data_IF_536239340878
#
_entry.id   IF_536239340878
#
_cell.length_a   1.000
_cell.length_b   1.000
_cell.length_c   1.000
_cell.angle_alpha   90.00
_cell.angle_beta   90.00
_cell.angle_gamma   90.00
#
_symmetry.space_group_name_H-M   'P 1'
#
loop_
_entity.id
_entity.type
_entity.pdbx_description
1 polymer ?
#
# COMPACT_ATOMS: atom_id res chain seq x y z
N UNK A 1 20.28 -13.32 5.38
CA UNK A 1 19.10 -12.28 5.17
C UNK A 1 17.91 -13.07 4.23
N UNK A 2 16.52 -12.96 4.41
CA UNK A 2 15.80 -13.72 3.47
C UNK A 2 15.35 -12.87 2.48
N UNK A 3 15.24 -13.51 0.85
CA UNK A 3 15.13 -12.83 -0.08
C UNK A 3 13.55 -11.72 0.19
N UNK A 4 12.71 -12.23 1.06
CA UNK A 4 11.49 -11.51 1.43
C UNK A 4 12.10 -10.18 2.03
N UNK A 5 13.07 -9.87 2.95
CA UNK A 5 13.05 -9.10 4.08
C UNK A 5 13.58 -7.98 2.24
N UNK A 6 14.63 -8.30 1.76
CA UNK A 6 14.99 -7.55 0.32
C UNK A 6 14.12 -7.14 -0.13
N UNK A 7 13.14 -7.92 -0.95
CA UNK A 7 12.38 -7.20 -1.26
C UNK A 7 11.28 -6.48 -0.68
N UNK A 8 11.02 -6.32 0.78
CA UNK A 8 10.03 -5.28 1.68
C UNK A 8 10.70 -4.41 1.64
N UNK A 9 11.95 -4.17 1.64
CA UNK A 9 13.24 -2.95 1.14
C UNK A 9 12.76 -2.19 0.67
N UNK A 10 13.08 -2.83 -0.99
CA UNK A 10 12.89 -2.14 -2.16
C UNK A 10 11.49 -1.54 -1.97
N UNK A 11 10.32 -2.42 -1.94
CA UNK A 11 8.83 -2.14 -1.99
C UNK A 11 8.90 -0.75 -0.95
N UNK A 12 9.16 -0.73 0.31
CA UNK A 12 9.42 0.45 1.25
C UNK A 12 10.06 2.04 0.68
N UNK A 13 10.73 1.53 -0.30
CA UNK A 13 11.87 2.35 -0.85
C UNK A 13 10.74 3.12 -2.48
N UNK A 14 10.07 2.33 -3.05
CA UNK A 14 9.51 2.73 -4.33
C UNK A 14 8.39 3.24 -3.56
N UNK A 15 7.51 2.71 -2.42
CA UNK A 15 6.56 3.55 -1.73
C UNK A 15 6.96 5.13 -1.93
N UNK A 16 7.72 5.30 -0.80
CA UNK A 16 8.35 6.45 -0.37
C UNK A 16 8.90 7.15 -1.76
N UNK A 17 9.29 7.26 -2.83
CA UNK A 17 9.90 8.07 -3.93
C UNK A 17 8.34 8.10 -4.24
N UNK A 18 7.64 7.57 -4.38
CA UNK A 18 6.21 7.77 -5.37
C UNK A 18 5.36 8.70 -4.82
N UNK A 19 5.49 8.26 -3.37
CA UNK A 19 5.13 9.51 -3.12
C UNK A 19 5.13 10.92 -2.97
N UNK A 20 6.70 11.37 -3.27
CA UNK A 20 7.78 12.50 -3.89
C UNK A 20 6.35 12.81 -5.46
N UNK A 21 6.70 11.97 -6.46
CA UNK A 21 6.34 12.49 -7.42
C UNK A 21 4.46 12.60 -8.09
N UNK A 22 4.07 12.11 -6.63
CA UNK A 22 2.30 11.90 -6.76
C UNK A 22 2.10 12.86 -6.02
N UNK A 23 2.81 14.01 -5.08
CA UNK A 23 2.69 15.29 -4.63
C UNK A 23 3.46 16.73 -5.74
N UNK A 24 4.49 16.53 -6.23
CA UNK A 24 4.51 17.06 -7.64
C UNK A 24 3.41 17.22 -8.76
N UNK A 25 2.84 16.09 -8.70
CA UNK A 25 1.94 16.04 -9.87
C UNK A 25 0.38 16.50 -9.79
N UNK A 26 -0.15 15.98 -8.37
CA UNK A 26 -1.12 16.89 -7.77
C UNK A 26 -1.31 17.96 -7.55
N UNK A 27 -0.21 18.85 -8.00
CA UNK A 27 -0.66 20.45 -7.80
C UNK A 27 -1.25 21.35 -9.04
N UNK A 28 -1.29 20.23 -10.36
CA UNK A 28 -1.45 20.55 -11.43
C UNK A 28 -2.86 19.66 -11.78
N UNK A 29 -2.90 18.52 -11.29
CA UNK A 29 -4.33 18.03 -11.90
C UNK A 29 -5.14 17.47 -11.08
N UNK A 30 -6.72 17.01 -10.98
CA UNK A 30 -7.48 16.03 -10.58
C UNK A 30 -6.59 15.18 -9.76
N UNK A 31 -7.54 14.65 -8.61
CA UNK A 31 -6.90 13.39 -8.19
C UNK A 31 -7.33 12.21 -8.79
N UNK A 32 -8.63 12.03 -9.15
CA UNK A 32 -9.17 11.13 -10.31
C UNK A 32 -8.77 11.07 -11.69
N UNK A 33 -7.58 12.05 -11.89
CA UNK A 33 -7.01 11.70 -13.04
C UNK A 33 -5.71 11.14 -12.89
N UNK A 34 -4.98 11.38 -11.63
CA UNK A 34 -3.59 10.88 -11.16
C UNK A 34 -3.92 9.29 -10.82
N UNK A 35 -5.01 8.98 -10.26
CA UNK A 35 -5.04 7.35 -9.96
C UNK A 35 -5.47 6.63 -11.44
N UNK A 36 -6.43 7.47 -12.64
CA UNK A 36 -6.43 6.89 -13.67
C UNK A 36 -5.05 6.47 -14.38
N UNK A 37 -4.56 7.27 -14.28
CA UNK A 37 -3.10 7.35 -15.55
C UNK A 37 -2.28 6.05 -14.49
N UNK A 38 -2.18 6.26 -12.76
CA UNK A 38 -1.01 5.60 -12.64
C UNK A 38 -2.02 3.86 -13.10
N UNK A 39 -3.35 3.71 -12.70
CA UNK A 39 -3.90 2.64 -12.89
C UNK A 39 -3.72 1.88 -14.50
N UNK A 40 -3.58 2.86 -15.65
CA UNK A 40 -3.27 2.56 -16.56
C UNK A 40 -1.89 1.71 -16.99
N UNK A 41 -0.84 2.79 -16.45
CA UNK A 41 0.66 2.68 -16.17
C UNK A 41 0.45 1.41 -15.69
N UNK A 42 -0.06 1.27 -14.59
CA UNK A 42 0.47 -0.38 -13.80
C UNK A 42 -0.41 -1.36 -14.12
N UNK A 43 -1.71 -1.09 -15.31
CA UNK A 43 -1.99 -2.31 -15.96
C UNK A 43 -1.53 -2.61 -17.13
N UNK A 44 -0.82 -1.60 -17.89
CA UNK A 44 0.02 -1.95 -19.37
C UNK A 44 1.52 -2.62 -18.84
N UNK A 45 2.27 -2.05 -17.95
CA UNK A 45 2.98 -2.73 -17.26
C UNK A 45 3.06 -4.08 -16.81
N UNK A 46 1.78 -4.83 -15.95
CA UNK A 46 1.88 -5.94 -15.76
C UNK A 46 0.81 -6.90 -16.88
N UNK A 47 0.89 -6.29 -17.82
CA UNK A 47 0.37 -7.03 -19.15
C UNK A 47 1.93 -7.10 -20.15
N UNK A 48 2.56 -6.56 -20.15
CA UNK A 48 3.96 -6.42 -20.49
C UNK A 48 4.46 -7.34 -20.00
N UNK A 49 4.70 -7.58 -18.61
CA UNK A 49 5.22 -8.42 -17.91
C UNK A 49 4.84 -10.12 -17.92
N UNK A 50 3.72 -9.83 -17.90
CA UNK A 50 3.10 -10.92 -18.21
C UNK A 50 3.58 -11.91 -19.94
N UNK A 51 3.65 -10.67 -20.29
CA UNK A 51 3.39 -11.19 -21.66
C UNK A 51 4.84 -11.21 -22.57
N UNK A 52 5.86 -10.95 -21.49
CA UNK A 52 7.65 -11.56 -21.74
C UNK A 52 7.61 -12.69 -21.35
N UNK A 53 6.58 -13.46 -20.55
CA UNK A 53 7.39 -15.04 -20.29
C UNK A 53 7.45 -14.60 -18.74
N UNK A 54 7.37 -13.49 -17.74
CA UNK A 54 7.92 -13.11 -16.12
C UNK A 54 6.51 -14.03 -15.49
N UNK A 55 6.76 -14.78 -14.75
CA UNK A 55 6.02 -15.79 -14.41
C UNK A 55 5.49 -17.06 -14.62
N UNK A 56 3.57 -17.08 -14.15
CA UNK A 56 3.53 -18.54 -14.65
C UNK A 56 2.11 -17.73 -15.97
N UNK A 57 2.34 -16.90 -16.57
CA UNK A 57 1.30 -16.32 -17.30
C UNK A 57 -0.46 -16.21 -17.31
N UNK A 58 -0.41 -15.80 -18.64
CA UNK A 58 -2.35 -16.08 -18.51
C UNK A 58 -2.87 -17.36 -18.47
N UNK A 59 -1.98 -18.41 -18.66
CA UNK A 59 -3.00 -19.79 -18.30
C UNK A 59 -3.93 -19.82 -17.42
N UNK A 60 -2.69 -19.46 -16.15
CA UNK A 60 -3.15 -19.49 -14.79
C UNK A 60 -4.23 -18.58 -14.16
N UNK A 61 -4.29 -17.45 -14.70
CA UNK A 61 -5.74 -16.87 -15.04
C UNK A 61 -6.60 -17.12 -15.35
N UNK A 62 -7.15 -17.68 -16.31
CA UNK A 62 -8.10 -18.92 -16.36
C UNK A 62 -8.66 -20.14 -15.60
N UNK A 63 -7.28 -20.85 -14.95
CA UNK A 63 -7.71 -22.18 -14.05
C UNK A 63 -8.11 -21.91 -12.81
N UNK A 64 -8.01 -20.51 -12.00
CA UNK A 64 -8.48 -19.96 -10.67
C UNK A 64 -9.65 -20.17 -10.61
N UNK A 65 -10.11 -21.01 -9.04
CA UNK A 65 -11.24 -21.00 -8.50
C UNK A 65 -11.95 -19.95 -8.14
N UNK A 66 -13.41 -19.77 -8.14
CA UNK A 66 -14.41 -18.70 -8.22
C UNK A 66 -13.84 -17.99 -6.94
N UNK A 67 -13.52 -18.34 -5.96
CA UNK A 67 -13.33 -17.98 -4.45
C UNK A 67 -12.29 -16.76 -4.52
N UNK A 68 -11.08 -16.98 -5.48
CA UNK A 68 -9.78 -16.33 -5.31
C UNK A 68 -10.21 -15.29 -5.92
N UNK A 69 -10.59 -15.21 -6.96
CA UNK A 69 -11.30 -14.01 -7.76
C UNK A 69 -12.28 -12.91 -7.12
N UNK A 70 -13.04 -13.96 -6.27
CA UNK A 70 -13.76 -12.92 -5.39
C UNK A 70 -12.55 -12.16 -4.25
N UNK A 71 -11.92 -12.72 -3.28
CA UNK A 71 -11.07 -12.21 -2.77
C UNK A 71 -9.91 -11.10 -3.50
N UNK A 72 -9.40 -11.75 -4.18
CA UNK A 72 -8.88 -10.71 -5.38
C UNK A 72 -9.44 -9.35 -5.62
N UNK A 73 -10.54 -8.79 -5.94
CA UNK A 73 -11.24 -8.09 -6.76
C UNK A 73 -11.88 -7.52 -5.46
N UNK A 74 -11.85 -8.03 -4.55
CA UNK A 74 -12.41 -7.11 -2.88
C UNK A 74 -11.18 -6.51 -2.70
N UNK A 75 -10.55 -6.98 -2.24
CA UNK A 75 -8.85 -6.71 -1.93
C UNK A 75 -8.43 -5.06 -2.97
N UNK A 76 -8.26 -5.47 -4.07
CA UNK A 76 -8.59 -4.49 -5.36
C UNK A 76 -9.19 -3.35 -4.82
N UNK A 77 -10.36 -3.27 -4.85
CA UNK A 77 -11.48 -2.31 -4.98
C UNK A 77 -10.80 -1.36 -3.68
N UNK A 78 -10.64 -2.29 -2.65
CA UNK A 78 -9.98 -1.39 -1.11
C UNK A 78 -8.85 -1.12 -1.50
N UNK A 79 -7.62 -1.01 -1.58
CA UNK A 79 -6.79 -0.56 -2.29
C UNK A 79 -6.67 0.09 -3.11
N UNK A 80 -6.96 0.11 -4.13
CA UNK A 80 -7.32 0.83 -5.27
C UNK A 80 -7.98 2.18 -5.55
N UNK A 81 -9.75 1.81 -4.84
CA UNK A 81 -10.43 2.53 -5.02
C UNK A 81 -10.65 3.15 -3.48
N UNK A 82 -10.59 2.84 -2.73
CA UNK A 82 -10.84 3.29 -1.41
C UNK A 82 -9.08 4.00 -0.89
N UNK A 83 -8.35 2.54 -0.66
CA UNK A 83 -6.85 3.09 0.07
C UNK A 83 -6.36 4.37 -0.81
N UNK A 84 -6.02 4.06 -2.53
CA UNK A 84 -5.15 5.37 -2.87
C UNK A 84 -5.96 6.23 -3.34
N UNK A 85 -7.39 6.74 -3.29
CA UNK A 85 -8.62 7.61 -3.29
C UNK A 85 -7.94 8.21 -2.00
N UNK A 86 -8.33 7.67 -1.32
CA UNK A 86 -7.97 8.16 0.17
C UNK A 86 -7.14 9.26 0.49
N UNK A 87 -5.69 8.04 0.01
CA UNK A 87 -4.55 8.68 0.63
C UNK A 87 -4.40 9.73 -0.35
N UNK A 88 -4.31 9.84 -1.61
CA UNK A 88 -3.96 10.77 -2.51
C UNK A 88 -5.22 11.84 -2.19
N UNK A 89 -6.32 12.07 -1.87
CA UNK A 89 -7.05 12.86 -1.56
C UNK A 89 -6.69 13.88 -0.32
N UNK A 90 -5.68 13.00 0.77
CA UNK A 90 -4.80 13.23 1.65
C UNK A 90 -4.29 14.77 1.43
N UNK A 91 -3.56 14.65 1.02
CA UNK A 91 -2.65 15.66 0.45
C UNK A 91 -3.08 16.64 -0.12
N UNK A 92 -4.14 17.15 -0.01
CA UNK A 92 -5.12 18.11 0.45
C UNK A 92 -4.90 18.92 0.80
N UNK A 93 -5.33 18.12 2.17
CA UNK A 93 -5.54 18.59 3.40
C UNK A 93 -4.49 18.63 4.38
N UNK A 94 -3.44 17.93 4.17
CA UNK A 94 -2.11 17.55 4.96
C UNK A 94 -0.61 17.05 4.07
N UNK A 95 0.44 17.41 4.76
CA UNK A 95 1.39 17.20 4.09
C UNK A 95 1.54 15.91 3.45
N UNK A 96 2.82 14.69 2.85
CA UNK A 96 2.77 14.05 2.37
C UNK A 96 3.78 13.24 3.91
N UNK A 97 4.47 13.78 4.45
CA UNK A 97 4.87 13.71 5.37
C UNK A 97 4.16 12.90 6.70
N UNK A 98 2.91 13.98 6.69
CA UNK A 98 1.72 13.63 7.72
C UNK A 98 1.65 12.06 7.08
N UNK A 99 0.62 12.50 6.09
CA UNK A 99 -0.15 11.37 5.32
C UNK A 99 0.59 9.38 5.19
N UNK A 100 1.91 10.08 4.98
CA UNK A 100 2.67 8.47 4.87
C UNK A 100 2.69 7.92 6.76
N UNK A 101 2.81 9.50 7.37
CA UNK A 101 3.19 8.85 8.38
C UNK A 101 1.59 8.43 9.52
N UNK A 102 0.86 8.87 9.11
CA UNK A 102 -0.64 8.13 9.37
C UNK A 102 -0.66 6.86 8.87
N UNK A 103 -0.61 7.25 7.38
CA UNK A 103 -0.57 5.61 7.04
C UNK A 103 0.42 4.54 7.29
N UNK A 104 1.37 4.80 7.95
CA UNK A 104 2.24 3.63 8.50
C UNK A 104 1.46 3.04 9.55
N UNK A 105 0.23 3.47 10.24
CA UNK A 105 -0.11 2.70 11.27
C UNK A 105 -0.93 1.65 10.81
N UNK A 106 -1.72 1.60 9.59
CA UNK A 106 -2.36 0.52 9.25
C UNK A 106 -1.93 -0.48 9.31
N UNK A 107 -0.41 -1.38 10.01
CA UNK A 107 -0.01 -2.58 10.23
C UNK A 107 -0.81 -2.87 11.96
N UNK A 108 -1.40 -2.10 12.54
CA UNK A 108 -2.65 -2.26 13.50
C UNK A 108 -3.71 -2.73 13.06
N UNK A 109 -4.41 -2.29 11.99
CA UNK A 109 -5.62 -2.59 11.86
C UNK A 109 -5.15 -4.13 10.96
N UNK A 110 -4.06 -4.11 10.66
CA UNK A 110 -3.84 -5.32 9.59
C UNK A 110 -3.69 -6.51 10.71
N UNK A 111 -3.04 -6.08 12.10
CA UNK A 111 -2.80 -7.05 12.95
C UNK A 111 -4.13 -7.08 13.77
N UNK A 112 -5.01 -6.01 13.39
CA UNK A 112 -6.24 -6.83 14.62
C UNK A 112 -7.49 -7.67 13.69
N UNK A 113 -7.18 -7.34 12.34
CA UNK A 113 -7.71 -8.00 11.28
C UNK A 113 -7.04 -9.81 10.95
N UNK A 114 -6.16 -9.36 11.18
CA UNK A 114 -5.11 -11.13 11.40
C UNK A 114 -5.65 -11.94 12.49
N UNK A 115 -5.68 -11.26 13.50
CA UNK A 115 -6.58 -11.84 14.68
C UNK A 115 -8.27 -12.20 14.75
N UNK A 116 -8.80 -11.04 14.36
CA UNK A 116 -10.53 -11.84 14.32
C UNK A 116 -10.71 -12.24 13.13
N UNK A 117 -9.86 -12.50 11.75
CA UNK A 117 -10.40 -12.85 10.59
C UNK A 117 -9.64 -14.45 10.39
N UNK A 118 -8.16 -13.75 10.79
CA UNK A 118 -7.69 -15.10 10.58
C UNK A 118 -6.96 -16.51 11.67
N UNK A 119 -7.58 -15.85 13.22
CA UNK A 119 -7.67 -16.52 14.22
C UNK A 119 -5.75 -16.45 14.55
N UNK A 120 -4.78 -15.49 14.53
CA UNK A 120 -3.77 -15.32 14.82
C UNK A 120 -3.70 -15.29 16.14
N UNK A 121 -2.45 -15.50 16.80
CA UNK A 121 -1.68 -15.15 18.42
C UNK A 121 -0.39 -14.50 17.82
N UNK A 122 -0.67 -13.33 18.63
CA UNK A 122 0.79 -12.70 18.80
C UNK A 122 1.27 -12.71 20.01
N UNK A 123 2.61 -13.36 19.64
CA UNK A 123 3.84 -12.77 20.91
C UNK A 123 4.30 -11.36 21.45
N UNK A 124 4.57 -11.35 23.19
CA UNK A 124 4.43 -10.48 23.38
C UNK A 124 5.30 -9.41 22.77
N UNK A 125 6.22 -9.80 22.25
CA UNK A 125 7.42 -8.85 21.77
C UNK A 125 6.82 -8.85 20.06
N UNK A 126 5.82 -9.09 19.63
CA UNK A 126 4.96 -8.46 17.98
C UNK A 126 4.53 -7.55 19.30
N UNK A 127 3.52 -7.09 20.01
CA UNK A 127 2.76 -5.80 20.56
C UNK A 127 3.81 -5.08 20.85
N UNK A 128 5.43 -4.95 21.75
CA UNK A 128 6.00 -4.37 21.47
C UNK A 128 6.31 -3.68 20.07
N UNK A 129 7.21 -4.20 19.57
CA UNK A 129 7.07 -3.83 17.95
C UNK A 129 6.16 -2.95 17.52
N UNK A 130 4.76 -3.60 17.45
CA UNK A 130 3.76 -2.56 17.25
C UNK A 130 3.44 -1.33 17.71
N UNK A 131 3.64 -1.13 19.00
CA UNK A 131 3.65 0.16 19.93
C UNK A 131 4.45 0.94 19.59
N UNK A 132 6.16 0.50 19.26
CA UNK A 132 7.26 1.29 18.92
C UNK A 132 7.11 1.60 17.48
N UNK A 133 6.30 1.36 16.59
CA UNK A 133 5.79 1.82 15.24
C UNK A 133 4.82 3.08 15.65
N UNK A 134 3.94 2.64 16.29
CA UNK A 134 2.64 3.90 16.48
C UNK A 134 3.57 4.86 17.20
N UNK A 135 4.32 4.53 18.08
CA UNK A 135 5.37 5.58 18.93
C UNK A 135 6.04 6.77 17.67
N UNK A 136 6.76 5.77 17.07
CA UNK A 136 7.24 6.13 15.39
C UNK A 136 6.40 7.45 14.71
N UNK A 137 4.96 7.03 14.57
CA UNK A 137 4.72 7.74 13.61
C UNK A 137 3.94 8.60 14.67
N UNK A 138 4.02 8.64 16.16
CA UNK A 138 3.42 9.59 16.57
C UNK A 138 4.17 10.92 16.38
N UNK A 139 5.56 10.89 16.94
CA UNK A 139 6.44 11.61 16.84
C UNK A 139 6.76 12.31 15.39
N UNK A 140 6.84 11.53 14.10
CA UNK A 140 6.61 12.38 13.22
C UNK A 140 5.16 13.14 12.83
N UNK A 141 4.13 12.97 13.67
CA UNK A 141 2.87 13.53 13.45
C UNK A 141 3.14 15.16 14.40
N UNK A 142 4.14 15.36 15.38
CA UNK A 142 4.35 16.42 16.55
C UNK A 142 4.73 17.20 15.55
N UNK A 143 4.36 18.44 15.15
CA UNK A 143 5.04 19.37 14.65
C UNK A 143 6.24 20.16 15.34
N UNK A 144 7.65 19.76 14.70
CA UNK A 144 8.68 20.64 14.99
C UNK A 144 8.13 21.88 15.49
N UNK A 145 8.64 22.60 16.17
CA UNK A 145 8.90 24.51 16.27
C UNK A 145 9.62 24.82 14.71
N UNK A 146 9.62 25.05 14.07
CA UNK A 146 10.26 25.85 13.31
C UNK A 146 10.20 27.08 13.36
#
# INVERSE_FOLDING_TARGET
MDLSIFLSIVCAMAWGVQSIYLKKAMGSIPFQMAILITLTVNFLALILLIGLGIGEGFPVFLTLPAPVYFYFSVAGLLNFVLGRGLYYSSFRFISVTQSTSISSTYPILSVAFAIIVLGEKLALHQWAGIGLTLFGAYLLMVKGKR
#
